data_IF_980790643082
#
_entry.id   IF_980790643082
#
_cell.length_a   1.000
_cell.length_b   1.000
_cell.length_c   1.000
_cell.angle_alpha   90.00
_cell.angle_beta   90.00
_cell.angle_gamma   90.00
#
_symmetry.space_group_name_H-M   'P 1'
#
loop_
_entity.id
_entity.type
_entity.pdbx_description
1 polymer ?
#
# COMPACT_ATOMS: atom_id res chain seq x y z
N UNK A 1 -20.53 23.48 39.68
CA UNK A 1 -19.27 23.75 39.08
C UNK A 1 -18.22 22.51 38.54
N UNK A 2 -17.76 21.41 39.62
CA UNK A 2 -16.97 20.37 39.70
C UNK A 2 -17.85 19.44 38.89
N UNK A 3 -18.78 19.14 39.01
CA UNK A 3 -19.58 17.94 37.77
C UNK A 3 -19.19 18.23 36.69
N UNK A 4 -19.78 20.01 36.38
CA UNK A 4 -19.34 20.42 34.90
C UNK A 4 -17.92 20.05 34.62
N UNK A 5 -16.80 20.49 34.98
CA UNK A 5 -15.22 20.01 34.90
C UNK A 5 -15.55 18.71 34.34
N UNK A 6 -15.42 17.98 35.35
CA UNK A 6 -15.96 16.67 34.80
C UNK A 6 -16.18 15.87 33.75
N UNK A 7 -17.29 16.11 33.48
CA UNK A 7 -17.71 16.41 32.03
C UNK A 7 -17.23 16.30 30.83
N UNK A 8 -16.76 17.86 31.31
CA UNK A 8 -16.15 18.70 29.86
C UNK A 8 -14.38 17.97 29.75
N UNK A 9 -13.76 17.22 30.48
CA UNK A 9 -12.81 16.21 30.58
C UNK A 9 -12.88 15.05 29.66
N UNK A 10 -14.20 14.47 30.38
CA UNK A 10 -14.77 13.02 29.75
C UNK A 10 -14.90 13.30 28.35
N UNK A 11 -15.28 14.63 27.83
CA UNK A 11 -15.58 14.81 26.29
C UNK A 11 -14.49 15.21 25.51
N UNK A 12 -13.53 15.82 25.85
CA UNK A 12 -12.38 15.93 25.60
C UNK A 12 -11.43 14.82 25.03
N UNK A 13 -11.15 13.77 26.47
CA UNK A 13 -10.15 12.35 26.00
C UNK A 13 -10.84 11.77 25.41
N UNK A 14 -11.81 11.77 24.48
CA UNK A 14 -11.93 10.59 23.76
C UNK A 14 -11.43 11.09 22.06
N UNK A 15 -10.58 12.39 21.98
CA UNK A 15 -10.14 12.37 20.60
C UNK A 15 -9.23 10.89 20.43
N UNK A 16 -9.84 9.62 19.68
CA UNK A 16 -8.62 8.61 19.04
C UNK A 16 -8.35 9.01 17.40
N UNK A 17 -7.38 9.61 17.39
CA UNK A 17 -6.81 9.97 16.42
C UNK A 17 -6.77 8.79 15.09
N UNK A 18 -7.90 8.65 14.50
CA UNK A 18 -7.83 7.49 13.46
C UNK A 18 -6.71 7.74 12.36
N UNK A 19 -5.34 7.01 12.62
CA UNK A 19 -4.37 7.07 11.31
C UNK A 19 -4.71 6.16 10.65
N UNK A 20 -5.36 6.71 9.40
CA UNK A 20 -5.41 5.66 8.40
C UNK A 20 -4.13 5.42 7.74
N UNK A 21 -4.02 4.26 8.28
CA UNK A 21 -2.48 3.19 7.96
C UNK A 21 -2.38 2.86 6.52
N UNK A 22 -1.87 3.46 5.69
CA UNK A 22 -1.98 3.00 3.98
C UNK A 22 -1.00 1.37 3.90
N UNK A 23 -1.87 0.39 3.24
CA UNK A 23 -1.31 -0.76 3.35
C UNK A 23 -0.30 -0.78 2.34
N UNK A 24 0.75 -1.55 2.32
CA UNK A 24 1.53 -1.96 1.34
C UNK A 24 1.89 -2.88 0.67
N UNK A 25 1.56 -2.73 -0.90
CA UNK A 25 1.23 -3.93 -1.67
C UNK A 25 2.40 -4.54 -1.61
N UNK A 26 2.48 -5.97 -0.98
CA UNK A 26 3.69 -6.78 -1.30
C UNK A 26 3.41 -8.31 -1.62
N UNK A 27 4.17 -8.79 -2.81
CA UNK A 27 4.12 -10.15 -2.66
C UNK A 27 5.42 -10.78 -2.79
N UNK A 28 5.06 -12.02 -2.13
CA UNK A 28 6.22 -13.51 -1.39
C UNK A 28 6.65 -13.12 -0.03
N UNK A 29 6.93 -13.84 0.46
CA UNK A 29 7.54 -13.96 2.05
C UNK A 29 7.63 -12.84 2.42
N UNK A 30 7.47 -12.47 3.98
CA UNK A 30 7.72 -11.38 4.15
C UNK A 30 9.02 -11.14 4.98
N UNK A 31 9.66 -12.55 5.07
CA UNK A 31 11.23 -13.02 5.76
C UNK A 31 11.87 -13.37 4.65
N UNK A 32 11.72 -12.68 3.75
CA UNK A 32 12.95 -12.61 2.22
C UNK A 32 13.74 -11.88 2.47
N UNK A 33 15.43 -12.52 2.25
CA UNK A 33 16.12 -11.61 2.55
C UNK A 33 16.56 -10.56 1.34
N UNK A 34 16.14 -10.45 0.50
CA UNK A 34 15.89 -9.65 -0.40
C UNK A 34 14.36 -8.74 -1.08
N UNK A 35 14.33 -7.87 -1.14
CA UNK A 35 13.45 -6.63 -1.16
C UNK A 35 13.40 -5.87 -2.37
N UNK A 36 12.75 -5.95 -3.11
CA UNK A 36 13.00 -5.34 -4.36
C UNK A 36 11.70 -4.53 -4.50
N UNK A 37 11.75 -3.12 -4.53
CA UNK A 37 11.21 -2.13 -4.53
C UNK A 37 10.37 -1.36 -6.02
N UNK A 38 9.04 -1.92 -6.74
CA UNK A 38 8.88 -1.00 -7.75
C UNK A 38 7.95 -0.51 -7.93
N UNK A 39 8.29 0.59 -8.33
CA UNK A 39 7.90 2.22 -8.09
C UNK A 39 7.04 2.17 -9.70
N UNK A 40 5.64 2.25 -9.83
CA UNK A 40 4.67 1.71 -10.73
C UNK A 40 3.67 2.96 -10.84
N UNK A 41 3.53 3.22 -12.36
CA UNK A 41 2.27 3.98 -12.24
C UNK A 41 1.12 3.33 -13.14
N UNK A 42 0.25 3.56 -13.28
CA UNK A 42 -1.41 3.05 -13.59
C UNK A 42 -1.44 3.26 -15.11
N UNK A 43 -1.14 4.30 -15.81
CA UNK A 43 -1.33 4.78 -17.02
C UNK A 43 0.51 4.67 -17.68
N UNK A 44 1.49 3.81 -17.10
CA UNK A 44 2.68 3.71 -18.16
C UNK A 44 2.74 2.47 -18.54
N UNK A 45 3.14 2.53 -19.60
CA UNK A 45 3.36 1.21 -20.93
C UNK A 45 3.95 0.54 -20.69
N UNK A 46 5.44 0.81 -20.17
CA UNK A 46 6.55 -0.10 -19.55
C UNK A 46 6.20 -1.16 -18.34
N UNK A 47 5.55 -0.17 -17.67
CA UNK A 47 5.11 -0.93 -16.19
C UNK A 47 4.05 -2.37 -16.33
N UNK A 48 3.48 -1.83 -17.33
CA UNK A 48 2.25 -3.07 -17.50
C UNK A 48 3.04 -4.42 -18.90
N UNK A 49 4.22 -3.83 -19.53
CA UNK A 49 4.87 -4.96 -19.98
C UNK A 49 5.92 -5.20 -18.77
N UNK A 50 6.30 -4.63 -17.83
CA UNK A 50 6.49 -5.79 -16.85
C UNK A 50 5.73 -6.83 -16.25
N UNK A 51 4.71 -6.24 -16.23
CA UNK A 51 3.79 -7.37 -15.46
C UNK A 51 3.82 -8.54 -16.01
N UNK A 52 3.13 -7.89 -17.58
CA UNK A 52 2.88 -8.98 -18.84
C UNK A 52 4.19 -10.08 -18.85
N UNK A 53 5.30 -9.31 -19.20
CA UNK A 53 6.61 -10.35 -19.47
C UNK A 53 7.25 -10.47 -19.06
N UNK A 54 7.57 -9.67 -18.02
CA UNK A 54 9.24 -10.23 -16.82
C UNK A 54 8.36 -10.96 -15.17
N UNK A 55 7.62 -10.07 -15.19
CA UNK A 55 6.44 -10.56 -13.62
C UNK A 55 6.65 -12.00 -13.42
N UNK A 56 5.98 -12.61 -14.19
CA UNK A 56 5.39 -14.22 -14.25
C UNK A 56 6.80 -15.08 -13.91
N UNK A 57 7.59 -14.90 -14.89
CA UNK A 57 9.26 -15.26 -14.46
C UNK A 57 9.92 -15.22 -13.23
N UNK A 58 10.18 -13.98 -13.16
CA UNK A 58 10.15 -13.15 -11.46
C UNK A 58 9.58 -13.91 -10.30
N UNK A 59 8.01 -13.68 -10.68
CA UNK A 59 7.52 -14.83 -9.76
C UNK A 59 7.70 -16.31 -9.61
N UNK A 60 7.82 -17.10 -10.09
CA UNK A 60 7.71 -18.30 -10.48
C UNK A 60 9.30 -18.57 -9.92
N UNK A 61 10.37 -18.08 -10.24
CA UNK A 61 11.68 -18.70 -9.56
C UNK A 61 12.46 -18.01 -8.73
N UNK A 62 11.81 -16.18 -8.23
CA UNK A 62 12.05 -16.21 -7.18
C UNK A 62 11.76 -15.55 -5.63
N UNK A 63 10.29 -14.70 -6.32
CA UNK A 63 9.25 -14.87 -5.57
C UNK A 63 8.49 -15.93 -4.65
N UNK A 64 7.59 -17.35 -5.41
CA UNK A 64 7.28 -18.34 -4.96
C UNK A 64 8.31 -19.78 -4.17
N UNK A 65 9.82 -18.75 -4.46
CA UNK A 65 10.85 -19.68 -3.76
C UNK A 65 10.82 -19.30 -2.23
N UNK A 66 10.59 -17.78 -2.36
CA UNK A 66 10.69 -17.26 -1.17
C UNK A 66 11.90 -16.71 -0.88
N UNK A 67 12.99 -16.47 -2.10
CA UNK A 67 14.19 -15.77 -1.95
C UNK A 67 13.98 -14.13 -2.46
N UNK A 68 12.96 -14.02 -2.60
CA UNK A 68 12.56 -12.25 -3.07
C UNK A 68 11.11 -12.27 -2.43
N UNK A 69 11.10 -10.91 -2.12
CA UNK A 69 9.76 -10.48 -1.89
C UNK A 69 9.70 -9.03 -2.62
N UNK A 70 8.68 -8.73 -3.64
CA UNK A 70 8.66 -7.05 -4.48
C UNK A 70 7.54 -6.88 -3.33
N UNK A 71 8.35 -5.14 -3.29
CA UNK A 71 6.82 -4.29 -2.49
C UNK A 71 6.37 -3.33 -3.39
N UNK A 72 5.31 -3.31 -4.37
CA UNK A 72 5.27 -2.20 -5.27
C UNK A 72 4.55 -0.81 -4.36
N UNK A 73 4.61 0.26 -5.31
CA UNK A 73 4.51 1.94 -4.66
C UNK A 73 4.21 2.21 -5.93
N UNK A 74 3.13 2.89 -5.59
CA UNK A 74 2.31 3.86 -6.56
C UNK A 74 3.41 5.04 -6.82
N UNK A 75 3.91 5.33 -8.23
CA UNK A 75 4.67 6.97 -8.36
C UNK A 75 3.78 6.91 -9.93
N UNK A 76 2.52 7.99 -9.66
CA UNK A 76 1.55 8.43 -10.29
C UNK A 76 2.26 9.21 -11.33
N UNK A 77 2.71 9.37 -13.16
CA UNK A 77 3.38 10.16 -13.53
C UNK A 77 2.39 11.05 -14.67
N UNK A 78 1.18 11.11 -14.32
CA UNK A 78 -0.27 11.83 -14.65
C UNK A 78 -1.08 12.10 -13.25
N UNK A 79 -2.07 13.35 -14.02
CA UNK A 79 -3.55 12.88 -13.28
C UNK A 79 -4.33 11.68 -12.89
N UNK A 80 -4.66 11.22 -14.07
CA UNK A 80 -5.10 9.72 -14.52
C UNK A 80 -4.59 8.64 -13.53
N UNK A 81 -2.78 8.60 -13.49
CA UNK A 81 -2.57 7.87 -13.06
C UNK A 81 -2.36 8.18 -11.09
N UNK A 82 -2.71 9.37 -10.69
CA UNK A 82 -2.92 9.86 -9.68
C UNK A 82 -4.42 9.47 -8.82
N UNK A 83 -5.43 9.34 -9.70
CA UNK A 83 -6.62 9.01 -9.05
C UNK A 83 -6.96 7.86 -9.47
N UNK A 84 -6.17 7.07 -10.26
CA UNK A 84 -6.65 5.55 -10.22
C UNK A 84 -5.90 5.19 -9.05
N UNK A 85 -4.72 5.53 -8.46
CA UNK A 85 -3.49 4.80 -7.29
C UNK A 85 -4.59 5.38 -6.40
N UNK A 86 -5.28 6.17 -6.32
CA UNK A 86 -6.11 6.67 -4.47
C UNK A 86 -7.15 5.66 -4.88
N UNK A 87 -7.62 4.99 -5.93
CA UNK A 87 -8.99 4.13 -6.29
C UNK A 87 -8.10 2.99 -5.72
N UNK A 88 -7.49 2.56 -6.17
CA UNK A 88 -7.04 1.08 -6.15
C UNK A 88 -6.25 0.93 -4.33
N UNK A 89 -5.85 2.39 -4.09
CA UNK A 89 -5.52 2.47 -2.23
C UNK A 89 -6.58 2.15 -1.16
N UNK A 90 -8.11 2.93 -1.80
CA UNK A 90 -9.16 2.65 -0.88
C UNK A 90 -9.86 1.84 -1.09
N UNK A 91 -9.60 0.63 -2.08
CA UNK A 91 -10.45 -0.95 -2.72
C UNK A 91 -9.49 -1.87 -1.60
N UNK A 92 -8.06 -1.76 -0.99
CA UNK A 92 -7.30 -2.11 0.06
C UNK A 92 -8.38 -2.81 1.22
N UNK A 93 -8.90 -1.68 1.29
CA UNK A 93 -9.55 -1.56 2.73
C UNK A 93 -10.26 -2.57 2.56
N UNK A 94 -11.12 -2.72 1.83
CA UNK A 94 -12.64 -3.48 1.59
C UNK A 94 -12.23 -5.18 1.49
N UNK A 95 -11.22 -5.58 1.43
CA UNK A 95 -10.67 -7.13 0.76
C UNK A 95 -9.72 -7.95 2.03
#
# INVERSE_FOLDING_TARGET
MKKLFLFLILIFGLSTVASAEIKRIVSGNQNAKITIIAYESLTCSHCANFHKDVYPSLKKDFIDTGLVKIEFRHFPLDIAALNASKISLCKQDQS
#
